data_IF_715948158920
#
_entry.id   IF_715948158920
#
_cell.length_a   1.000
_cell.length_b   1.000
_cell.length_c   1.000
_cell.angle_alpha   90.00
_cell.angle_beta   90.00
_cell.angle_gamma   90.00
#
_symmetry.space_group_name_H-M   'P 1'
#
loop_
_entity.id
_entity.type
_entity.pdbx_description
1 polymer ?
#
# COMPACT_ATOMS: atom_id res chain seq x y z
N UNK A 1 6.26 -3.08 14.86
CA UNK A 1 5.94 -1.82 14.64
C UNK A 1 4.55 -1.50 14.00
N UNK A 2 3.35 -0.68 14.31
CA UNK A 2 2.01 -0.57 14.07
C UNK A 2 1.85 0.58 12.57
N UNK A 3 1.35 -0.27 11.35
CA UNK A 3 1.23 0.60 10.19
C UNK A 3 0.22 1.84 10.24
N UNK A 4 -0.75 1.41 11.10
CA UNK A 4 -2.36 1.91 11.60
C UNK A 4 -2.12 3.43 11.86
N UNK A 5 -0.70 3.89 12.62
CA UNK A 5 -0.44 4.92 12.86
C UNK A 5 1.24 5.45 12.11
N UNK A 6 0.96 5.03 10.94
CA UNK A 6 2.23 5.93 10.21
C UNK A 6 1.54 7.08 9.07
N UNK A 7 2.35 7.93 9.08
CA UNK A 7 2.16 9.51 8.62
C UNK A 7 2.79 8.44 6.95
N UNK A 8 1.52 8.80 6.11
CA UNK A 8 2.05 9.11 4.44
C UNK A 8 3.22 9.27 4.20
N UNK A 9 3.76 8.46 3.38
CA UNK A 9 5.27 8.87 3.24
C UNK A 9 6.71 7.77 2.49
N UNK A 10 7.58 8.14 2.68
CA UNK A 10 8.54 6.94 2.14
C UNK A 10 8.63 5.90 2.50
N UNK A 11 8.28 5.74 3.74
CA UNK A 11 8.61 5.09 4.80
C UNK A 11 7.27 3.62 5.09
N UNK A 12 6.05 4.19 4.68
CA UNK A 12 4.91 3.72 4.65
C UNK A 12 5.16 3.26 3.05
N UNK A 13 5.62 3.81 2.63
CA UNK A 13 5.91 3.15 0.80
C UNK A 13 6.07 2.17 0.59
N UNK A 14 7.60 2.15 1.48
CA UNK A 14 8.16 1.24 1.41
C UNK A 14 8.15 -0.02 2.65
N UNK A 15 7.54 0.41 3.66
CA UNK A 15 6.14 -0.78 4.17
C UNK A 15 5.37 -2.03 3.30
N UNK A 16 4.85 -1.22 2.29
CA UNK A 16 3.83 -1.37 1.33
C UNK A 16 4.56 -2.18 -0.09
N UNK A 17 5.93 -2.06 -0.40
CA UNK A 17 6.53 -2.48 -1.22
C UNK A 17 7.22 -3.55 -0.66
N UNK A 18 7.66 -3.80 0.72
CA UNK A 18 8.28 -5.35 1.25
C UNK A 18 6.67 -6.06 1.58
N UNK A 19 5.76 -5.45 1.44
CA UNK A 19 4.24 -6.21 1.67
C UNK A 19 3.86 -6.97 0.52
N UNK A 20 4.19 -6.36 -1.17
CA UNK A 20 3.87 -7.15 -1.93
C UNK A 20 5.46 -7.97 -2.56
N UNK A 21 5.88 -8.32 -1.59
CA UNK A 21 7.06 -9.04 -1.88
C UNK A 21 8.42 -8.70 -2.64
N UNK A 22 8.56 -7.07 -2.47
CA UNK A 22 9.77 -6.80 -3.20
C UNK A 22 11.07 -6.53 -2.16
N UNK A 23 12.39 -7.00 -3.21
CA UNK A 23 13.44 -6.89 -2.39
C UNK A 23 14.12 -5.53 -2.52
N UNK A 24 14.32 -5.09 -0.92
CA UNK A 24 15.27 -4.33 -1.05
C UNK A 24 17.14 -4.43 -1.36
N UNK A 25 17.06 -3.36 -2.39
CA UNK A 25 18.74 -3.72 -2.89
C UNK A 25 19.12 -2.49 -2.18
N UNK A 26 20.40 -2.47 -2.32
CA UNK A 26 21.11 -0.65 -1.93
C UNK A 26 22.29 -0.69 -3.43
N UNK A 27 21.11 0.47 -3.71
CA UNK A 27 22.02 1.07 -4.47
C UNK A 27 23.70 1.76 -4.98
N UNK A 28 24.24 0.58 -5.81
CA UNK A 28 25.84 1.17 -5.75
C UNK A 28 26.55 2.29 -5.60
N UNK A 29 25.58 3.16 -6.54
CA UNK A 29 26.07 4.46 -7.03
C UNK A 29 25.04 5.72 -6.27
N UNK A 30 24.24 5.49 -5.54
CA UNK A 30 23.19 6.35 -5.16
C UNK A 30 23.35 6.37 -3.13
N UNK A 31 23.48 5.17 -2.87
CA UNK A 31 23.27 4.83 -1.56
C UNK A 31 22.12 5.42 -0.89
N UNK A 32 21.10 4.66 -1.87
CA UNK A 32 19.62 4.89 -1.50
C UNK A 32 19.22 3.29 -2.44
N UNK A 33 17.72 2.94 -0.88
CA UNK A 33 17.26 1.79 -1.67
C UNK A 33 16.58 1.94 -2.59
N UNK A 34 16.70 0.89 -3.31
CA UNK A 34 15.85 0.29 -4.51
C UNK A 34 15.02 -0.71 -4.30
N UNK A 35 14.19 -1.12 -5.07
CA UNK A 35 12.85 -2.11 -5.24
C UNK A 35 12.98 -3.32 -6.41
N UNK A 36 13.34 -4.58 -5.63
CA UNK A 36 13.47 -5.69 -6.74
C UNK A 36 12.03 -6.21 -6.62
N UNK A 37 11.51 -6.23 -8.06
CA UNK A 37 10.61 -7.23 -8.23
C UNK A 37 10.94 -8.43 -9.32
N UNK A 38 10.84 -9.97 -8.89
CA UNK A 38 11.15 -10.65 -10.16
C UNK A 38 12.62 -10.92 -10.36
N UNK A 39 13.16 -10.15 -10.28
CA UNK A 39 14.71 -10.04 -10.86
C UNK A 39 14.79 -8.63 -11.65
N UNK A 40 13.71 -7.80 -12.02
CA UNK A 40 13.82 -6.33 -12.44
C UNK A 40 13.47 -5.19 -11.57
N UNK A 41 14.74 -4.51 -11.53
CA UNK A 41 14.91 -3.47 -10.68
C UNK A 41 13.96 -2.06 -11.41
N UNK A 42 12.69 -2.14 -10.12
CA UNK A 42 11.78 -1.34 -9.74
C UNK A 42 13.13 -0.15 -9.24
N UNK A 43 13.66 0.53 -9.64
CA UNK A 43 14.21 2.44 -9.44
C UNK A 43 13.03 3.59 -9.59
N UNK A 44 12.60 3.70 -8.21
CA UNK A 44 13.15 4.26 -6.98
C UNK A 44 12.22 4.06 -5.96
N UNK A 45 11.90 4.88 -4.70
CA UNK A 45 11.52 5.43 -3.89
C UNK A 45 10.54 6.58 -4.23
N UNK A 46 11.62 7.16 -5.17
CA UNK A 46 11.12 8.57 -5.66
C UNK A 46 9.48 8.47 -6.90
N UNK A 47 9.40 7.27 -7.50
CA UNK A 47 7.98 7.25 -8.34
C UNK A 47 7.10 6.26 -7.83
N UNK A 48 7.95 5.08 -6.61
CA UNK A 48 6.81 4.45 -5.92
C UNK A 48 6.19 5.02 -4.83
N UNK A 49 5.15 6.07 -5.04
CA UNK A 49 4.74 6.85 -3.88
C UNK A 49 2.87 6.81 -3.68
N UNK A 50 2.73 5.67 -3.18
CA UNK A 50 1.10 5.55 -3.43
C UNK A 50 0.26 6.09 -2.05
N UNK A 51 0.96 5.60 -1.13
CA UNK A 51 0.30 6.94 -0.17
C UNK A 51 0.11 8.55 0.00
N UNK A 52 0.67 9.16 -1.34
CA UNK A 52 1.30 10.32 -1.28
C UNK A 52 0.35 11.14 -2.74
N UNK A 53 -0.11 9.68 -3.78
CA UNK A 53 0.05 10.13 -5.17
C UNK A 53 -1.12 8.98 -5.74
N UNK A 54 -1.99 9.64 -5.93
CA UNK A 54 -3.22 9.06 -6.92
C UNK A 54 -2.79 7.85 -7.82
N UNK A 55 -1.91 8.21 -8.61
CA UNK A 55 -0.66 7.17 -9.63
C UNK A 55 -0.54 5.56 -8.66
N UNK A 56 0.09 6.39 -7.40
CA UNK A 56 0.41 5.27 -6.56
C UNK A 56 -0.64 4.41 -6.53
N UNK A 57 -1.23 4.89 -6.09
CA UNK A 57 -2.54 4.40 -5.28
C UNK A 57 -3.26 3.48 -6.32
N UNK A 58 -3.29 4.13 -7.71
CA UNK A 58 -3.96 3.31 -8.38
C UNK A 58 -2.93 2.37 -9.15
N UNK A 59 -1.84 2.00 -9.43
CA UNK A 59 -1.05 0.88 -9.53
C UNK A 59 -1.00 -0.30 -8.03
N UNK A 60 -1.55 0.14 -6.86
CA UNK A 60 -1.50 -0.70 -5.73
C UNK A 60 -2.79 -1.23 -5.82
N UNK A 61 -3.98 -0.54 -6.10
CA UNK A 61 -5.22 -1.62 -6.39
C UNK A 61 -5.00 -2.08 -7.65
N UNK A 62 -4.54 -1.89 -8.62
CA UNK A 62 -4.53 -2.83 -9.90
C UNK A 62 -3.91 -3.94 -9.70
N UNK A 63 -2.68 -4.28 -9.12
CA UNK A 63 -1.79 -4.91 -8.59
C UNK A 63 -2.56 -6.28 -7.03
N UNK A 64 -3.29 -4.98 -6.52
CA UNK A 64 -4.37 -6.14 -5.28
C UNK A 64 -5.55 -6.78 -6.59
N UNK A 65 -6.19 -5.86 -7.14
CA UNK A 65 -6.92 -6.77 -8.14
C UNK A 65 -5.88 -7.95 -9.09
N UNK A 66 -5.00 -7.43 -9.79
CA UNK A 66 -4.28 -8.80 -9.52
C UNK A 66 -4.06 -9.97 -8.81
N UNK A 67 -4.09 -9.40 -7.96
CA UNK A 67 -3.66 -10.44 -6.92
C UNK A 67 -5.36 -11.68 -6.09
N UNK A 68 -6.01 -10.83 -7.05
CA UNK A 68 -7.35 -11.50 -6.63
C UNK A 68 -8.07 -11.03 -5.40
N UNK A 69 -7.93 -10.03 -5.39
CA UNK A 69 -8.60 -8.92 -4.13
C UNK A 69 -9.74 -7.89 -4.69
N UNK A 70 -10.60 -7.93 -3.99
CA UNK A 70 -11.61 -6.52 -4.85
C UNK A 70 -11.03 -5.59 -3.69
N UNK A 71 -11.44 -4.09 -4.00
CA UNK A 71 -11.62 -3.34 -3.66
C UNK A 71 -12.60 -2.41 -3.01
N UNK A 72 -13.53 -2.01 -1.96
CA UNK A 72 -13.97 -1.15 -1.73
C UNK A 72 -13.96 -0.08 -0.96
N UNK A 73 -14.17 1.38 -1.50
CA UNK A 73 -14.11 2.83 -1.51
C UNK A 73 -15.55 3.38 -1.06
N UNK A 74 -15.64 3.91 0.23
CA UNK A 74 -16.40 4.53 0.92
C UNK A 74 -16.45 5.83 1.86
N UNK A 75 -16.81 6.87 0.89
CA UNK A 75 -15.87 8.25 1.12
C UNK A 75 -17.70 9.36 2.28
N UNK A 76 -17.39 9.32 3.45
CA UNK A 76 -18.54 9.98 3.85
C UNK A 76 -18.13 11.39 4.10
N UNK A 77 -18.84 12.20 4.56
CA UNK A 77 -18.54 13.64 5.02
C UNK A 77 -17.67 13.94 6.23
N UNK A 78 -17.21 12.60 7.23
CA UNK A 78 -15.95 13.26 7.92
C UNK A 78 -15.17 11.75 7.74
N UNK A 79 -15.20 11.05 7.14
CA UNK A 79 -14.80 9.69 7.04
C UNK A 79 -14.43 8.97 5.25
N UNK A 80 -13.39 8.12 5.37
CA UNK A 80 -13.08 7.35 4.35
C UNK A 80 -12.61 6.20 5.13
N UNK A 81 -13.78 5.05 4.42
CA UNK A 81 -13.27 4.20 4.72
C UNK A 81 -12.39 2.84 3.24
N UNK A 82 -11.51 2.41 3.45
CA UNK A 82 -11.05 1.45 2.16
C UNK A 82 -10.93 0.31 2.93
N UNK A 83 -11.73 -0.92 1.54
CA UNK A 83 -11.69 -1.87 2.16
C UNK A 83 -10.49 -2.81 1.23
N UNK A 84 -10.07 -3.79 1.01
CA UNK A 84 -9.57 -4.99 0.30
C UNK A 84 -10.31 -6.59 1.07
N UNK A 85 -10.81 -6.92 0.00
CA UNK A 85 -11.49 -8.26 0.09
C UNK A 85 -11.38 -9.52 -0.33
N UNK A 86 -11.50 -10.44 -0.32
CA UNK A 86 -11.70 -11.71 -1.36
C UNK A 86 -13.15 -12.73 -0.96
N UNK A 87 -13.50 -12.63 -2.23
CA UNK A 87 -14.93 -14.00 -1.72
C UNK A 87 -14.18 -15.05 -0.95
N UNK A 88 -13.31 -15.39 -0.44
CA UNK A 88 -13.08 -16.77 0.32
C UNK A 88 -12.89 -16.65 1.68
N UNK A 89 -13.00 -14.88 2.12
CA UNK A 89 -13.15 -14.12 3.32
C UNK A 89 -12.20 -13.94 3.99
N UNK A 90 -11.04 -13.55 3.21
CA UNK A 90 -10.08 -12.34 3.65
C UNK A 90 -10.56 -10.97 3.15
N UNK A 91 -10.18 -10.29 4.29
CA UNK A 91 -10.64 -9.12 4.80
C UNK A 91 -9.32 -8.22 5.49
N UNK A 92 -9.30 -7.04 4.82
CA UNK A 92 -8.60 -6.04 5.77
C UNK A 92 -9.14 -4.67 5.02
N UNK A 93 -9.48 -3.73 6.52
CA UNK A 93 -9.49 -2.22 6.12
C UNK A 93 -9.18 -1.27 6.91
N UNK A 94 -8.86 0.23 6.28
CA UNK A 94 -8.66 0.87 7.23
C UNK A 94 -9.50 2.08 7.27
N UNK A 95 -10.10 3.25 7.57
CA UNK A 95 -10.34 3.89 7.99
C UNK A 95 -9.85 5.22 8.36
N UNK A 96 -9.60 6.34 7.64
CA UNK A 96 -9.12 8.14 7.70
C UNK A 96 -9.81 9.26 7.62
N UNK A 97 -9.61 9.96 6.99
CA UNK A 97 -10.18 11.66 7.01
C UNK A 97 -10.28 11.28 5.64
N UNK A 98 -11.27 12.23 5.23
CA UNK A 98 -11.49 12.11 3.62
C UNK A 98 -10.43 12.56 2.91
N UNK A 99 -9.48 13.21 3.25
CA UNK A 99 -8.58 14.04 2.73
C UNK A 99 -7.57 12.85 3.24
N UNK A 100 -7.41 11.65 3.34
CA UNK A 100 -6.13 10.60 3.85
C UNK A 100 -6.88 9.85 2.74
N UNK A 101 -7.09 9.72 1.75
CA UNK A 101 -7.62 8.14 1.10
C UNK A 101 -6.66 7.58 0.41
N UNK A 102 -5.30 8.42 0.27
CA UNK A 102 -4.54 7.38 -0.50
C UNK A 102 -3.52 7.11 0.69
N UNK A 103 -3.47 7.67 1.90
CA UNK A 103 -2.59 6.87 3.03
C UNK A 103 -3.99 6.01 3.46
N UNK A 104 -5.17 6.03 3.28
CA UNK A 104 -6.27 4.41 4.08
C UNK A 104 -6.06 3.62 3.00
N UNK A 105 -5.70 4.31 1.48
CA UNK A 105 -5.62 2.59 0.66
C UNK A 105 -3.96 2.00 0.45
N UNK A 106 -3.23 2.69 0.83
CA UNK A 106 -1.70 1.97 1.54
C UNK A 106 -2.12 1.62 2.43
N UNK A 107 -2.62 1.85 3.71
CA UNK A 107 -2.74 0.95 4.70
C UNK A 107 -3.26 -0.21 4.14
N UNK A 108 -4.46 0.03 3.90
CA UNK A 108 -5.59 -1.43 3.63
C UNK A 108 -4.89 -2.50 3.08
N UNK A 109 -4.48 -2.09 1.83
CA UNK A 109 -3.18 -2.74 1.50
C UNK A 109 -2.10 -3.68 1.96
N UNK A 110 -1.68 -2.82 3.07
CA UNK A 110 -0.57 -3.39 2.94
C UNK A 110 -1.03 -4.71 4.30
N UNK A 111 -2.48 -4.19 5.32
CA UNK A 111 -2.72 -5.18 6.10
C UNK A 111 -3.60 -6.55 5.31
N UNK A 112 -4.11 -6.37 4.28
CA UNK A 112 -4.56 -7.67 3.24
C UNK A 112 -3.63 -8.19 2.90
N UNK A 113 -2.13 -8.05 2.62
CA UNK A 113 -1.03 -8.28 1.96
C UNK A 113 -0.45 -9.16 3.51
N UNK A 114 -0.66 -8.63 4.76
CA UNK A 114 -0.31 -9.22 5.73
C UNK A 114 -1.13 -10.42 6.74
N UNK A 115 -2.09 -10.22 5.69
CA UNK A 115 -3.56 -11.07 6.39
C UNK A 115 -3.37 -10.59 7.90
N UNK A 116 -3.32 -8.88 8.37
CA UNK A 116 -3.90 -8.27 9.08
C UNK A 116 -5.00 -8.30 9.01
N UNK A 117 -6.17 -8.93 9.59
CA UNK A 117 -7.41 -8.22 9.70
C UNK A 117 -7.67 -7.03 10.63
N UNK A 118 -8.57 -6.28 10.13
CA UNK A 118 -8.93 -5.02 11.52
C UNK A 118 -10.02 -5.56 12.27
N UNK A 119 -9.78 -6.31 13.23
CA UNK A 119 -11.15 -6.76 14.50
C UNK A 119 -11.29 -5.84 15.10
#
# INVERSE_FOLDING_TARGET
MDIRTMPAGPELDAELARALGWDEIEMPFSGRPAWVFAGVIQCTSKDFTPSTTWEGAGQVIEEMQRRGWEVGIETHPNEAHVRFYKPDGDYAEHSGQPGELLLAITIAAILALRGESSG
#
